data_IF_075628328160
#
_entry.id   IF_075628328160
#
_cell.length_a   1.000
_cell.length_b   1.000
_cell.length_c   1.000
_cell.angle_alpha   90.00
_cell.angle_beta   90.00
_cell.angle_gamma   90.00
#
_symmetry.space_group_name_H-M   'P 1'
#
loop_
_entity.id
_entity.type
_entity.pdbx_description
1 polymer ?
#
# COMPACT_ATOMS: atom_id res chain seq x y z
N UNK A 1 -63.02 -2.13 26.92
CA UNK A 1 -62.79 -2.05 25.15
C UNK A 1 -61.85 -2.97 24.71
N UNK A 2 -62.49 -3.83 24.18
CA UNK A 2 -61.53 -4.82 23.28
C UNK A 2 -61.07 -4.04 22.24
N UNK A 3 -59.33 -4.62 21.84
CA UNK A 3 -59.13 -4.77 20.52
C UNK A 3 -57.77 -4.86 20.59
N UNK A 4 -56.96 -6.07 20.54
CA UNK A 4 -56.91 -6.90 19.53
C UNK A 4 -56.68 -6.97 17.69
N UNK A 5 -54.94 -7.40 18.26
CA UNK A 5 -54.43 -7.46 17.08
C UNK A 5 -54.29 -7.42 15.83
N UNK A 6 -52.93 -7.13 15.33
CA UNK A 6 -52.55 -7.55 14.11
C UNK A 6 -51.12 -7.38 13.79
N UNK A 7 -50.71 -8.71 14.05
CA UNK A 7 -49.05 -9.29 13.34
C UNK A 7 -49.64 -9.27 11.69
N UNK A 8 -48.56 -9.19 10.98
CA UNK A 8 -48.50 -9.48 9.71
C UNK A 8 -47.14 -9.86 9.55
N UNK A 9 -46.69 -10.76 9.70
CA UNK A 9 -45.48 -11.83 8.93
C UNK A 9 -45.79 -11.76 7.47
N UNK A 10 -45.13 -11.72 6.62
CA UNK A 10 -45.08 -12.06 5.09
C UNK A 10 -43.28 -11.93 4.94
N UNK A 11 -42.61 -13.13 4.98
CA UNK A 11 -41.88 -13.98 4.40
C UNK A 11 -42.23 -13.58 2.62
N UNK A 12 -40.89 -13.53 2.13
CA UNK A 12 -40.46 -14.00 0.95
C UNK A 12 -39.21 -13.36 0.60
N UNK A 13 -38.16 -14.15 0.73
CA UNK A 13 -37.70 -15.57 -0.05
C UNK A 13 -36.68 -14.89 -0.95
N UNK A 14 -35.30 -15.22 -1.09
CA UNK A 14 -34.29 -15.06 -1.62
C UNK A 14 -34.23 -14.20 -2.96
N UNK A 15 -33.19 -13.14 -3.47
CA UNK A 15 -32.12 -13.04 -3.81
C UNK A 15 -30.87 -12.71 -3.51
N UNK A 16 -29.96 -13.48 -3.10
CA UNK A 16 -28.86 -12.82 -2.96
C UNK A 16 -28.68 -12.68 -4.43
N UNK A 17 -27.71 -11.01 -4.69
CA UNK A 17 -27.41 -10.77 -5.73
C UNK A 17 -25.38 -9.98 -4.88
N UNK A 18 -24.98 -11.10 -4.37
CA UNK A 18 -23.44 -11.06 -4.93
C UNK A 18 -23.51 -11.18 -6.26
N UNK A 19 -23.22 -9.59 -6.80
CA UNK A 19 -22.52 -10.23 -8.48
C UNK A 19 -21.29 -9.78 -8.26
N UNK A 20 -19.89 -10.05 -8.32
CA UNK A 20 -18.82 -10.21 -8.31
C UNK A 20 -18.83 -10.33 -9.99
N UNK A 21 -18.02 -9.26 -10.60
CA UNK A 21 -17.59 -9.46 -11.59
C UNK A 21 -17.33 -7.65 -12.41
N UNK A 22 -16.62 -7.32 -12.25
CA UNK A 22 -15.22 -7.01 -13.00
C UNK A 22 -13.79 -7.23 -12.31
N UNK A 23 -13.85 -8.59 -12.32
CA UNK A 23 -12.21 -9.06 -12.13
C UNK A 23 -11.44 -8.96 -13.53
N UNK A 24 -11.28 -7.57 -13.32
CA UNK A 24 -10.40 -7.24 -14.62
C UNK A 24 -9.06 -7.37 -14.50
N UNK A 25 -8.28 -8.60 -15.14
CA UNK A 25 -7.82 -9.67 -14.50
C UNK A 25 -5.64 -8.38 -14.37
N UNK A 26 -5.70 -7.71 -13.25
CA UNK A 26 -4.72 -7.10 -13.56
C UNK A 26 -3.46 -8.06 -13.24
N UNK A 27 -2.43 -7.41 -13.69
CA UNK A 27 -1.13 -8.35 -13.32
C UNK A 27 -0.91 -8.64 -12.04
N UNK A 28 -0.67 -9.44 -11.30
CA UNK A 28 -0.82 -9.49 -9.81
C UNK A 28 0.59 -8.60 -9.17
N UNK A 29 0.21 -7.72 -8.71
CA UNK A 29 0.57 -6.87 -7.31
C UNK A 29 0.83 -5.50 -7.09
N UNK A 30 0.20 -5.11 -8.99
CA UNK A 30 -0.72 -3.16 -9.45
C UNK A 30 -1.79 -2.81 -8.41
N UNK A 31 -1.67 -2.40 -7.49
CA UNK A 31 -3.44 -1.87 -6.71
C UNK A 31 -3.24 -0.30 -7.52
N UNK A 32 -4.45 -0.46 -8.09
CA UNK A 32 -5.24 0.57 -8.57
C UNK A 32 -5.48 1.62 -7.74
N UNK A 33 -4.95 3.30 -7.96
CA UNK A 33 -5.71 3.93 -6.66
C UNK A 33 -7.03 4.58 -6.94
N UNK A 34 -7.67 5.59 -6.33
CA UNK A 34 -9.01 6.25 -6.32
C UNK A 34 -9.06 6.94 -7.95
N UNK A 35 -8.00 7.27 -7.90
CA UNK A 35 -7.42 7.65 -9.49
C UNK A 35 -7.78 7.40 -10.38
N UNK A 36 -7.62 5.59 -10.84
CA UNK A 36 -7.63 4.90 -11.74
C UNK A 36 -5.89 5.10 -12.56
N UNK A 37 -4.90 5.08 -11.35
CA UNK A 37 -3.69 5.32 -12.25
C UNK A 37 -2.98 4.22 -11.22
N UNK A 38 -1.84 3.65 -11.56
CA UNK A 38 -1.28 3.11 -10.43
C UNK A 38 -0.81 3.06 -8.70
N UNK A 39 -1.31 3.03 -7.91
CA UNK A 39 -0.93 3.37 -6.68
C UNK A 39 0.33 3.09 -6.04
N UNK A 40 1.10 4.00 -6.15
CA UNK A 40 3.04 3.90 -5.60
C UNK A 40 3.07 3.31 -4.61
N UNK A 41 2.25 4.23 -3.36
CA UNK A 41 1.95 3.58 -1.56
C UNK A 41 1.48 2.19 -1.88
N UNK A 42 0.69 1.94 -2.08
CA UNK A 42 -0.20 0.77 -2.05
C UNK A 42 0.26 -0.30 -2.91
N UNK A 43 1.68 -0.09 -3.79
CA UNK A 43 2.22 -1.12 -4.54
C UNK A 43 3.53 -1.18 -4.25
N UNK A 44 4.33 -2.77 -4.16
CA UNK A 44 5.35 -2.98 -3.61
C UNK A 44 6.67 -2.41 -5.07
N UNK A 45 7.43 -1.92 -4.65
CA UNK A 45 8.46 -1.40 -5.93
C UNK A 45 9.24 -2.44 -6.78
N UNK A 46 8.95 -3.99 -5.90
CA UNK A 46 9.65 -5.04 -7.07
C UNK A 46 8.77 -4.93 -7.75
N UNK A 47 7.33 -4.94 -7.63
CA UNK A 47 6.15 -5.34 -9.14
C UNK A 47 6.05 -3.93 -10.05
N UNK A 48 6.39 -3.26 -9.69
CA UNK A 48 6.63 -2.18 -10.70
C UNK A 48 8.13 -1.99 -11.45
N UNK A 49 9.10 -2.59 -11.04
CA UNK A 49 10.31 -3.10 -11.58
C UNK A 49 9.97 -4.35 -13.16
N UNK A 50 9.30 -5.23 -12.57
CA UNK A 50 8.68 -6.50 -13.39
C UNK A 50 7.86 -6.20 -14.59
N UNK A 51 7.26 -4.32 -14.28
CA UNK A 51 6.20 -4.00 -15.52
C UNK A 51 7.04 -3.58 -16.60
N UNK A 52 8.14 -2.83 -16.08
CA UNK A 52 8.99 -1.91 -17.21
C UNK A 52 9.80 -3.48 -18.26
N UNK A 53 10.57 -4.62 -17.46
CA UNK A 53 10.91 -5.87 -18.16
C UNK A 53 9.85 -6.25 -19.27
N UNK A 54 8.72 -5.94 -19.21
CA UNK A 54 7.78 -6.87 -19.96
C UNK A 54 7.41 -5.56 -21.03
N UNK A 55 7.43 -4.54 -20.90
CA UNK A 55 7.29 -3.69 -22.22
C UNK A 55 8.40 -3.75 -22.71
N UNK A 56 9.71 -4.74 -22.74
CA UNK A 56 11.05 -4.67 -23.57
C UNK A 56 10.87 -5.63 -24.20
N UNK A 57 9.81 -6.92 -24.31
CA UNK A 57 9.90 -8.13 -24.98
C UNK A 57 8.70 -7.67 -26.08
N UNK A 58 9.02 -7.07 -27.07
CA UNK A 58 8.45 -6.50 -28.21
C UNK A 58 9.14 -5.77 -29.13
N UNK A 59 10.23 -5.78 -29.28
CA UNK A 59 10.93 -5.47 -30.91
C UNK A 59 12.50 -5.87 -31.14
N UNK A 60 13.00 -6.94 -32.03
CA UNK A 60 13.52 -7.60 -33.04
C UNK A 60 14.88 -8.37 -32.48
N UNK A 61 15.02 -9.30 -32.77
CA UNK A 61 16.68 -10.13 -33.14
C UNK A 61 17.07 -9.38 -34.33
N UNK A 62 18.46 -9.35 -33.47
CA UNK A 62 19.74 -9.44 -34.52
C UNK A 62 20.71 -8.64 -34.38
N UNK A 63 21.69 -9.63 -33.38
CA UNK A 63 23.43 -9.22 -33.78
C UNK A 63 23.93 -8.18 -33.01
N UNK A 64 25.12 -8.44 -32.19
CA UNK A 64 25.99 -7.33 -31.78
C UNK A 64 26.98 -7.55 -30.44
N UNK A 65 27.77 -8.69 -31.10
CA UNK A 65 28.61 -9.24 -30.33
C UNK A 65 29.85 -8.06 -29.51
N UNK A 66 30.02 -7.57 -28.74
CA UNK A 66 31.41 -6.98 -28.14
C UNK A 66 31.38 -6.98 -26.71
N UNK A 67 32.02 -7.82 -26.18
CA UNK A 67 32.57 -7.76 -24.70
C UNK A 67 33.42 -6.95 -24.08
N UNK A 68 32.90 -5.87 -23.80
CA UNK A 68 34.07 -5.26 -22.95
C UNK A 68 34.07 -5.33 -21.52
N UNK A 69 34.77 -6.05 -20.54
CA UNK A 69 35.11 -5.92 -19.25
C UNK A 69 34.76 -5.08 -18.60
N UNK A 70 33.85 -4.32 -17.61
CA UNK A 70 34.00 -3.48 -16.37
C UNK A 70 33.39 -4.15 -15.36
N UNK A 71 34.44 -4.52 -14.48
CA UNK A 71 35.15 -4.72 -13.49
C UNK A 71 33.54 -4.83 -12.60
N UNK A 72 33.18 -5.87 -11.81
CA UNK A 72 32.60 -6.24 -10.93
C UNK A 72 32.78 -5.40 -9.51
N UNK A 73 32.18 -4.19 -9.55
CA UNK A 73 32.07 -3.70 -8.22
C UNK A 73 30.65 -4.06 -7.64
N UNK A 74 30.87 -5.06 -6.63
CA UNK A 74 30.71 -5.96 -5.87
C UNK A 74 30.63 -4.78 -4.67
N UNK A 75 29.82 -3.98 -5.21
CA UNK A 75 29.45 -2.51 -3.41
C UNK A 75 28.23 -3.73 -3.22
N UNK A 76 27.91 -4.77 -2.80
CA UNK A 76 26.67 -4.99 -1.79
C UNK A 76 27.61 -4.69 -0.48
N UNK A 77 27.18 -3.57 -0.51
CA UNK A 77 27.35 -3.19 0.69
C UNK A 77 25.67 -3.70 1.47
N UNK A 78 25.79 -4.74 1.84
CA UNK A 78 24.93 -5.75 2.92
C UNK A 78 24.88 -4.81 4.20
N UNK A 79 24.72 -4.06 4.16
CA UNK A 79 23.79 -3.36 5.69
C UNK A 79 23.87 -5.11 6.44
N UNK A 80 24.69 -5.46 7.38
CA UNK A 80 24.42 -6.45 8.08
C UNK A 80 23.34 -6.86 8.40
N UNK A 81 22.53 -7.09 7.72
CA UNK A 81 21.11 -7.81 8.39
C UNK A 81 21.00 -8.14 9.71
N UNK A 82 21.01 -7.12 10.90
CA UNK A 82 21.33 -6.92 12.20
C UNK A 82 20.54 -8.74 12.51
N UNK A 83 20.49 -9.63 12.92
CA UNK A 83 19.86 -10.68 13.31
C UNK A 83 18.26 -9.69 13.83
N UNK A 84 17.22 -10.43 12.76
CA UNK A 84 15.87 -10.13 13.31
C UNK A 84 15.05 -10.14 14.55
N UNK A 85 15.91 -10.28 15.48
CA UNK A 85 15.52 -10.63 17.14
C UNK A 85 16.39 -9.73 17.84
N UNK A 86 16.81 -8.10 17.26
CA UNK A 86 17.00 -7.60 18.08
C UNK A 86 16.13 -6.44 18.14
N UNK A 87 15.27 -5.63 18.91
CA UNK A 87 15.17 -4.48 18.60
C UNK A 87 15.76 -2.97 17.82
N UNK A 88 15.22 -2.04 17.38
CA UNK A 88 15.44 -1.19 15.86
C UNK A 88 16.86 -0.50 17.23
N UNK A 89 18.25 -0.07 16.88
CA UNK A 89 18.31 1.23 17.54
C UNK A 89 17.85 2.83 17.33
N UNK A 90 18.43 3.69 17.50
CA UNK A 90 17.82 4.62 17.61
C UNK A 90 18.01 5.57 16.29
N UNK A 91 19.20 5.35 15.49
CA UNK A 91 19.06 5.55 13.84
C UNK A 91 17.54 5.69 13.06
N UNK A 92 17.63 4.00 13.22
CA UNK A 92 17.03 3.02 12.71
C UNK A 92 15.32 2.95 12.98
N UNK A 93 15.26 3.32 14.57
CA UNK A 93 13.70 3.47 14.62
C UNK A 93 13.41 5.21 14.47
N UNK A 94 14.48 6.03 14.49
CA UNK A 94 14.10 7.76 14.44
C UNK A 94 13.93 7.63 12.76
N UNK A 95 14.22 7.12 11.85
CA UNK A 95 14.49 7.05 10.57
C UNK A 95 12.92 6.28 10.00
N UNK A 96 12.47 5.23 10.68
CA UNK A 96 11.55 4.14 10.47
C UNK A 96 10.51 5.09 10.72
N UNK A 97 10.31 6.08 12.25
CA UNK A 97 9.48 7.20 12.72
C UNK A 97 9.08 7.85 11.76
N UNK A 98 10.13 8.59 11.37
CA UNK A 98 10.20 9.86 10.34
C UNK A 98 9.41 9.55 8.84
N UNK A 99 9.75 8.37 8.67
CA UNK A 99 9.14 7.66 6.72
C UNK A 99 7.88 8.27 7.52
N UNK A 100 7.23 7.41 8.51
CA UNK A 100 5.80 7.17 8.96
C UNK A 100 5.21 8.62 8.83
N UNK A 101 5.79 9.82 9.84
CA UNK A 101 5.19 10.71 9.83
C UNK A 101 4.94 11.37 8.78
N UNK A 102 5.89 12.00 7.69
CA UNK A 102 5.50 12.33 6.71
C UNK A 102 5.30 12.00 5.65
N UNK A 103 5.01 10.15 5.56
CA UNK A 103 3.85 9.71 4.71
C UNK A 103 2.21 9.81 5.15
N UNK A 104 2.17 9.91 6.78
CA UNK A 104 1.07 10.33 6.84
C UNK A 104 0.75 11.88 6.77
N UNK A 105 1.60 12.89 6.73
CA UNK A 105 1.34 14.56 6.31
C UNK A 105 1.24 14.19 4.76
N UNK A 106 1.76 13.84 4.12
CA UNK A 106 1.39 13.73 2.36
C UNK A 106 0.28 13.39 2.12
N UNK A 107 -0.33 12.63 2.56
CA UNK A 107 -1.86 12.43 2.96
C UNK A 107 -3.13 12.39 3.70
N UNK A 108 -2.32 13.74 4.40
CA UNK A 108 -3.24 14.09 5.27
C UNK A 108 -3.95 15.26 3.95
N UNK A 109 -5.39 15.42 3.91
CA UNK A 109 -6.16 16.21 3.22
C UNK A 109 -5.83 17.94 3.57
N UNK A 110 -5.69 18.27 2.23
CA UNK A 110 -6.18 19.48 1.90
C UNK A 110 -6.97 20.51 2.39
N UNK A 111 -8.25 20.21 2.90
CA UNK A 111 -9.07 20.72 3.63
C UNK A 111 -10.09 19.42 4.73
N UNK A 112 -8.98 19.65 5.07
CA UNK A 112 -9.13 18.62 6.71
C UNK A 112 -11.13 18.62 7.44
N UNK A 113 -11.84 17.56 7.63
CA UNK A 113 -12.92 17.76 8.64
C UNK A 113 -12.35 18.15 10.06
N UNK A 114 -13.32 18.80 10.67
CA UNK A 114 -13.29 19.13 12.38
C UNK A 114 -12.49 17.74 13.08
N UNK A 115 -13.53 16.75 12.82
CA UNK A 115 -12.95 15.63 13.23
C UNK A 115 -11.50 15.00 12.60
N UNK A 116 -11.12 15.33 11.85
CA UNK A 116 -10.16 14.89 11.11
C UNK A 116 -8.68 15.66 11.76
N UNK A 117 -9.02 17.04 11.89
CA UNK A 117 -8.27 18.06 12.90
C UNK A 117 -7.29 17.10 14.13
N UNK A 118 -9.10 17.06 15.02
CA UNK A 118 -9.04 16.70 16.35
C UNK A 118 -8.67 15.40 16.57
N UNK A 119 -8.57 14.27 15.82
CA UNK A 119 -7.65 12.76 16.10
C UNK A 119 -6.40 13.19 15.12
N UNK A 120 -6.24 13.87 14.39
CA UNK A 120 -4.55 14.17 14.28
C UNK A 120 -3.75 14.76 15.26
N UNK A 121 -4.50 16.10 15.84
CA UNK A 121 -3.70 16.47 16.94
C UNK A 121 -3.93 15.48 18.39
N UNK A 122 -4.82 14.19 18.66
CA UNK A 122 -5.00 13.62 19.56
C UNK A 122 -3.82 12.73 18.78
N UNK A 123 -3.51 12.06 18.07
CA UNK A 123 -2.74 11.02 17.64
C UNK A 123 -1.15 11.09 18.04
N UNK A 124 -0.67 12.51 17.59
CA UNK A 124 0.44 13.38 17.63
C UNK A 124 0.69 13.75 19.15
N UNK A 125 -0.27 14.06 20.18
CA UNK A 125 0.04 14.23 21.60
C UNK A 125 0.30 13.04 21.92
N UNK A 126 -0.55 12.01 22.01
CA UNK A 126 -0.34 10.77 22.23
C UNK A 126 1.21 9.99 21.75
N UNK A 127 0.86 10.18 20.61
CA UNK A 127 2.39 9.19 20.31
C UNK A 127 4.19 10.05 20.90
N UNK A 128 3.46 11.67 21.20
CA UNK A 128 5.02 11.80 21.68
C UNK A 128 4.87 11.12 23.86
N UNK A 129 3.86 10.85 23.78
CA UNK A 129 3.84 10.19 24.86
C UNK A 129 4.45 8.80 25.40
N UNK A 130 4.30 8.28 24.10
CA UNK A 130 4.79 6.98 24.01
C UNK A 130 5.74 6.64 23.06
N UNK A 131 6.52 7.79 22.66
CA UNK A 131 7.60 7.08 21.54
C UNK A 131 9.36 7.00 22.66
N UNK A 132 9.52 5.85 22.48
CA UNK A 132 10.40 5.05 23.51
C UNK A 132 12.05 5.87 23.51
#
# INVERSE_FOLDING_TARGET
MTSEVREVDSKHGSSSRSASTVLEKTPKGIVLGKDGKPCRVCTAFRDWTKQERKKQHGVTEAVGTFSAIALNSASTSSIPQAPQECPPDVEQLGRATWTFLHTMAAYYPEVPSYEQQRSMKSFLTTFSQFYP
#
